data_IF_246744983818
#
_entry.id   IF_246744983818
#
_cell.length_a   1.000
_cell.length_b   1.000
_cell.length_c   1.000
_cell.angle_alpha   90.00
_cell.angle_beta   90.00
_cell.angle_gamma   90.00
#
_symmetry.space_group_name_H-M   'P 1'
#
loop_
_entity.id
_entity.type
_entity.pdbx_description
1 polymer ?
#
# COMPACT_ATOMS: atom_id res chain seq x y z
N UNK A 1 -9.35 -16.32 -10.65
CA UNK A 1 -9.45 -17.01 -8.96
C UNK A 1 -9.16 -15.86 -7.91
N UNK A 2 -10.32 -15.85 -7.42
CA UNK A 2 -10.23 -14.30 -6.47
C UNK A 2 -10.36 -15.37 -5.18
N UNK A 3 -9.21 -14.13 -4.36
CA UNK A 3 -8.87 -14.31 -2.65
C UNK A 3 -10.33 -14.04 -1.97
N UNK A 4 -10.38 -15.21 -1.20
CA UNK A 4 -11.85 -15.09 0.15
C UNK A 4 -11.18 -13.75 0.60
N UNK A 5 -12.56 -13.27 1.63
CA UNK A 5 -12.28 -12.34 2.09
C UNK A 5 -11.49 -12.63 3.53
N UNK A 6 -10.41 -11.65 3.80
CA UNK A 6 -9.48 -12.27 4.58
C UNK A 6 -9.91 -12.61 5.94
N UNK A 7 -9.58 -13.70 6.44
CA UNK A 7 -9.94 -14.55 8.29
C UNK A 7 -8.53 -14.87 8.63
N UNK A 8 -7.61 -14.27 9.92
CA UNK A 8 -6.47 -14.68 10.67
C UNK A 8 -6.41 -16.11 10.73
N UNK A 9 -8.01 -16.78 10.78
CA UNK A 9 -8.04 -18.80 10.92
C UNK A 9 -7.56 -19.21 10.21
N UNK A 10 -7.59 -18.67 8.99
CA UNK A 10 -7.43 -19.73 7.97
C UNK A 10 -5.19 -19.87 8.01
N UNK A 11 -5.28 -21.12 8.27
CA UNK A 11 -3.81 -21.45 8.42
C UNK A 11 -3.46 -22.88 8.01
N UNK A 12 -3.30 -22.56 6.99
CA UNK A 12 -1.99 -22.27 5.89
C UNK A 12 -3.26 -21.64 4.96
N UNK A 13 -2.26 -19.95 4.55
CA UNK A 13 -3.14 -19.27 4.07
C UNK A 13 -2.95 -20.09 2.07
N UNK A 14 -4.10 -18.93 1.50
CA UNK A 14 -4.56 -19.69 0.44
C UNK A 14 -3.41 -19.89 -0.60
N UNK A 15 -3.21 -21.11 -1.57
CA UNK A 15 -1.94 -21.06 -2.40
C UNK A 15 -1.85 -19.73 -3.24
N UNK A 16 -2.85 -19.39 -3.89
CA UNK A 16 -3.08 -17.55 -4.67
C UNK A 16 -2.15 -17.09 -3.30
N UNK A 17 -2.10 -17.00 -2.26
CA UNK A 17 -1.19 -16.04 -1.54
C UNK A 17 0.02 -16.16 -1.23
N UNK A 18 0.74 -17.11 -1.98
CA UNK A 18 2.06 -18.14 -1.55
C UNK A 18 2.16 -17.35 -3.08
N UNK A 19 1.76 -17.90 -3.75
CA UNK A 19 1.84 -17.25 -5.26
C UNK A 19 2.33 -15.73 -5.24
N UNK A 20 1.77 -15.15 -5.26
CA UNK A 20 1.88 -13.53 -5.16
C UNK A 20 3.13 -13.13 -4.08
N UNK A 21 3.42 -13.53 -3.14
CA UNK A 21 4.22 -13.43 -1.97
C UNK A 21 5.63 -14.22 -2.58
N UNK A 22 5.44 -14.96 -3.33
CA UNK A 22 6.60 -15.59 -4.15
C UNK A 22 6.66 -14.70 -5.24
N UNK A 23 6.09 -13.81 -6.48
CA UNK A 23 6.43 -13.24 -7.45
C UNK A 23 7.06 -11.82 -6.92
N UNK A 24 6.53 -11.01 -5.56
CA UNK A 24 6.79 -10.32 -5.09
C UNK A 24 8.59 -10.25 -4.28
N UNK A 25 8.74 -11.30 -4.06
CA UNK A 25 10.22 -11.75 -3.92
C UNK A 25 10.95 -11.73 -4.64
N UNK A 26 10.42 -12.36 -5.78
CA UNK A 26 11.20 -11.97 -7.04
C UNK A 26 11.51 -10.55 -7.47
N UNK A 27 10.46 -10.14 -7.71
CA UNK A 27 10.25 -8.31 -7.85
C UNK A 27 11.03 -7.50 -7.34
N UNK A 28 11.84 -6.47 -8.02
CA UNK A 28 12.44 -5.19 -7.85
C UNK A 28 11.82 -4.18 -6.97
N UNK A 29 10.51 -4.27 -7.52
CA UNK A 29 9.09 -3.01 -7.82
C UNK A 29 7.86 -3.71 -7.25
N UNK A 30 7.38 -2.99 -5.79
CA UNK A 30 5.84 -3.72 -6.16
C UNK A 30 5.23 -2.17 -6.30
N UNK A 31 4.14 -2.18 -7.02
CA UNK A 31 3.27 -1.24 -7.30
C UNK A 31 1.69 -1.45 -6.85
N UNK A 32 1.41 -0.35 -5.75
CA UNK A 32 -0.06 -0.60 -6.00
C UNK A 32 -0.91 0.77 -6.57
N UNK A 33 -2.17 -0.10 -7.22
CA UNK A 33 -3.04 0.82 -7.90
C UNK A 33 -4.19 0.83 -8.11
N UNK A 34 -5.01 1.81 -6.92
CA UNK A 34 -6.17 1.81 -6.70
C UNK A 34 -6.85 2.93 -6.74
N UNK A 35 -8.17 3.05 -6.94
CA UNK A 35 -9.04 4.27 -6.28
C UNK A 35 -9.33 4.28 -4.96
N UNK A 36 -9.44 5.92 -4.70
CA UNK A 36 -9.73 6.25 -3.49
C UNK A 36 -11.70 6.35 -3.64
N UNK A 37 -12.54 4.99 -2.76
CA UNK A 37 -13.96 5.52 -2.46
C UNK A 37 -14.17 5.34 -0.73
N UNK A 38 -14.59 6.69 -0.54
CA UNK A 38 -14.77 7.23 1.10
C UNK A 38 -13.77 7.15 1.70
N UNK A 39 -12.71 7.74 1.43
CA UNK A 39 -11.24 7.52 2.18
C UNK A 39 -10.25 6.55 2.05
N UNK A 40 -10.86 5.40 1.33
CA UNK A 40 -10.14 4.15 1.60
C UNK A 40 -9.92 3.45 0.33
N UNK A 41 -8.81 2.97 0.38
CA UNK A 41 -8.83 2.20 -1.34
C UNK A 41 -9.83 1.10 -1.65
N UNK A 42 -10.18 0.06 -2.60
CA UNK A 42 -11.20 -0.77 -3.10
C UNK A 42 -11.25 -1.57 -2.02
N UNK A 43 -12.03 -2.63 -1.53
CA UNK A 43 -12.18 -3.71 -1.33
C UNK A 43 -11.24 -4.59 -1.32
N UNK A 44 -11.22 -4.87 -2.52
CA UNK A 44 -10.41 -5.71 -3.29
C UNK A 44 -9.17 -5.67 -3.00
N UNK A 45 -8.44 -4.27 -3.01
CA UNK A 45 -6.91 -4.17 -3.01
C UNK A 45 -6.61 -4.33 -1.62
N UNK A 46 -7.90 -3.78 -0.92
CA UNK A 46 -7.67 -3.81 1.44
C UNK A 46 -7.79 -5.25 1.42
N UNK A 47 -8.68 -6.23 0.69
CA UNK A 47 -8.28 -8.00 1.06
C UNK A 47 -7.31 -8.35 0.72
N UNK A 48 -6.53 -7.77 -0.47
CA UNK A 48 -5.60 -8.30 -0.86
C UNK A 48 -4.15 -7.86 0.05
N UNK A 49 -4.05 -6.62 0.07
CA UNK A 49 -3.36 -6.06 1.08
C UNK A 49 -3.34 -6.89 2.66
N UNK A 50 -4.04 -7.13 3.32
CA UNK A 50 -4.61 -8.04 4.57
C UNK A 50 -3.39 -9.67 4.21
N UNK A 51 -4.46 -9.85 3.14
CA UNK A 51 -3.65 -11.28 2.44
C UNK A 51 -2.47 -11.33 2.60
N UNK A 52 -2.12 -10.91 1.77
CA UNK A 52 -0.53 -10.74 1.06
C UNK A 52 0.82 -10.74 1.64
N UNK A 53 0.29 -8.85 2.16
CA UNK A 53 1.02 -8.21 3.47
C UNK A 53 0.99 -8.94 4.53
N UNK A 54 1.06 -9.46 5.17
CA UNK A 54 0.39 -10.34 6.35
C UNK A 54 1.92 -9.99 7.77
N UNK A 55 1.81 -9.96 8.38
CA UNK A 55 2.95 -10.02 9.46
C UNK A 55 3.62 -11.27 9.38
N UNK A 56 4.75 -11.38 10.05
CA UNK A 56 5.35 -12.31 9.80
C UNK A 56 6.72 -12.44 8.47
N UNK A 57 5.70 -11.88 7.31
CA UNK A 57 6.56 -12.05 6.08
C UNK A 57 6.89 -11.08 5.62
N UNK A 58 5.77 -9.96 5.47
CA UNK A 58 6.10 -8.66 5.23
C UNK A 58 6.68 -7.54 6.13
N UNK A 59 6.57 -7.76 7.65
CA UNK A 59 7.29 -7.29 8.59
C UNK A 59 7.10 -7.77 9.57
N UNK A 60 7.50 -7.85 10.69
CA UNK A 60 7.71 -8.53 12.00
C UNK A 60 7.92 -7.89 13.58
N UNK A 61 7.63 -7.96 14.41
CA UNK A 61 8.08 -7.24 15.46
C UNK A 61 9.05 -7.70 16.56
N UNK A 62 9.98 -6.84 16.84
CA UNK A 62 11.08 -7.47 17.72
C UNK A 62 10.98 -6.45 19.09
N UNK A 63 10.93 -7.45 20.20
CA UNK A 63 10.92 -6.54 21.47
C UNK A 63 11.56 -5.61 21.57
N UNK A 64 11.65 -4.60 22.42
CA UNK A 64 12.27 -3.48 22.62
C UNK A 64 12.75 -4.04 23.81
N UNK A 65 12.61 -4.91 24.75
CA UNK A 65 13.02 -5.53 26.10
C UNK A 65 13.36 -6.95 26.04
N UNK A 66 14.02 -8.03 25.27
CA UNK A 66 13.96 -9.14 25.32
C UNK A 66 13.82 -9.71 26.59
N UNK A 67 13.68 -11.15 26.89
CA UNK A 67 13.29 -11.43 27.87
C UNK A 67 12.00 -11.06 29.16
N UNK A 68 11.97 -9.53 29.02
CA UNK A 68 11.10 -9.12 30.00
C UNK A 68 9.25 -9.54 29.54
N UNK A 69 8.98 -10.38 30.49
CA UNK A 69 7.55 -10.91 30.48
C UNK A 69 6.80 -9.85 30.60
N UNK A 70 6.47 -8.28 30.96
CA UNK A 70 5.33 -7.16 31.11
C UNK A 70 5.57 -6.72 29.81
N UNK A 71 7.11 -6.63 29.34
CA UNK A 71 6.79 -5.98 27.90
C UNK A 71 7.10 -6.67 26.72
N UNK A 72 6.84 -7.98 26.75
CA UNK A 72 6.69 -9.25 25.57
C UNK A 72 6.10 -8.55 24.32
N UNK A 73 4.74 -7.93 24.18
CA UNK A 73 4.05 -7.97 23.15
C UNK A 73 4.46 -6.23 22.85
N UNK A 74 5.72 -5.53 23.70
CA UNK A 74 6.19 -4.25 22.98
C UNK A 74 7.34 -3.75 21.98
N UNK A 75 7.26 -3.45 21.29
CA UNK A 75 7.83 -3.82 19.66
C UNK A 75 8.02 -3.12 19.19
N UNK A 76 9.34 -2.19 18.21
CA UNK A 76 9.17 -2.18 17.30
C UNK A 76 8.85 -2.69 15.57
N UNK A 77 9.09 -2.72 14.57
CA UNK A 77 8.92 -3.11 12.92
C UNK A 77 9.47 -3.43 12.43
N UNK A 78 10.39 -4.64 12.24
CA UNK A 78 11.23 -4.57 11.61
C UNK A 78 10.69 -5.41 10.44
N UNK A 79 11.30 -4.47 9.19
CA UNK A 79 10.96 -5.31 7.73
C UNK A 79 10.87 -6.54 7.48
N UNK A 80 10.62 -7.19 6.37
CA UNK A 80 10.87 -8.60 6.26
C UNK A 80 11.06 -8.35 4.80
N UNK A 81 10.31 -9.60 3.78
CA UNK A 81 10.58 -9.69 2.79
C UNK A 81 10.80 -8.79 1.51
N UNK A 82 10.17 -7.52 1.45
CA UNK A 82 10.28 -6.70 0.59
C UNK A 82 11.68 -5.59 1.32
N UNK A 83 12.05 -5.71 2.37
CA UNK A 83 13.06 -4.36 2.75
C UNK A 83 13.89 -3.87 1.63
N UNK A 84 14.23 -2.69 1.11
CA UNK A 84 15.08 -2.03 0.42
C UNK A 84 14.69 -1.95 -0.58
N UNK A 85 13.47 -2.60 -1.41
CA UNK A 85 12.54 -2.92 -2.53
C UNK A 85 12.11 -1.46 -3.22
N UNK A 86 12.15 -1.39 -3.87
CA UNK A 86 10.96 -0.05 -4.49
C UNK A 86 9.43 -0.36 -4.15
N UNK A 87 8.84 0.78 -3.17
CA UNK A 87 7.13 0.67 -3.55
C UNK A 87 6.86 1.73 -3.87
N UNK A 88 5.51 1.35 -5.13
CA UNK A 88 5.24 2.91 -5.97
C UNK A 88 3.62 2.88 -5.77
N UNK A 89 3.10 3.37 -4.74
CA UNK A 89 1.77 3.67 -4.77
C UNK A 89 1.32 5.05 -5.70
N UNK A 90 -0.07 4.36 -5.98
CA UNK A 90 -0.68 4.99 -7.61
C UNK A 90 -2.41 5.03 -6.88
N UNK A 91 -2.81 6.18 -6.95
CA UNK A 91 -4.00 6.58 -5.98
C UNK A 91 -4.71 7.52 -7.14
N UNK A 92 -5.65 6.83 -7.14
CA UNK A 92 -7.36 7.78 -8.03
C UNK A 92 -8.40 8.71 -7.19
N UNK A 93 -8.50 10.11 -7.30
CA UNK A 93 -9.77 10.42 -6.65
C UNK A 93 -10.63 10.92 -7.92
N UNK A 94 -11.78 10.85 -7.02
CA UNK A 94 -13.10 11.35 -8.09
C UNK A 94 -13.11 12.91 -8.35
N UNK A 95 -13.17 13.51 -6.72
CA UNK A 95 -13.21 14.89 -6.58
C UNK A 95 -11.64 15.68 -6.80
N UNK A 96 -11.94 16.90 -6.68
CA UNK A 96 -10.66 17.86 -6.92
C UNK A 96 -9.86 17.90 -5.63
N UNK A 97 -8.30 17.98 -5.98
CA UNK A 97 -7.21 17.74 -4.71
C UNK A 97 -8.05 18.73 -3.17
N UNK A 98 -8.54 20.15 -3.47
CA UNK A 98 -8.92 20.51 -1.95
C UNK A 98 -9.76 20.00 -1.66
N UNK A 99 -11.01 19.10 -1.87
CA UNK A 99 -11.65 18.37 -1.21
C UNK A 99 -11.02 17.34 -0.27
N UNK A 100 -9.75 16.91 -0.83
CA UNK A 100 -9.44 15.68 0.13
C UNK A 100 -8.48 16.40 1.35
N UNK A 101 -7.82 17.29 0.89
CA UNK A 101 -7.27 18.31 2.49
C UNK A 101 -7.88 19.24 3.40
N UNK A 102 -9.00 19.64 2.57
CA UNK A 102 -10.16 20.33 3.55
C UNK A 102 -10.17 19.23 4.65
N UNK A 103 -10.35 17.78 4.44
CA UNK A 103 -10.88 16.79 5.38
C UNK A 103 -10.28 16.10 6.07
N UNK A 104 -8.65 16.44 6.09
CA UNK A 104 -7.57 16.07 6.74
C UNK A 104 -6.50 17.14 6.61
N UNK A 105 -6.21 17.80 7.82
CA UNK A 105 -5.64 19.08 7.81
C UNK A 105 -4.29 18.59 8.12
N UNK A 106 -3.56 17.68 7.97
CA UNK A 106 -2.49 17.48 7.84
C UNK A 106 -1.86 16.22 6.88
N UNK A 107 -2.70 15.53 5.79
CA UNK A 107 -2.56 14.35 5.02
C UNK A 107 -3.91 13.42 4.33
N UNK A 108 -3.57 13.18 3.03
CA UNK A 108 -4.29 12.09 2.49
C UNK A 108 -4.44 10.90 2.94
N UNK A 109 -5.53 10.36 3.78
CA UNK A 109 -5.62 9.68 5.11
C UNK A 109 -5.50 8.36 4.19
N UNK A 110 -5.92 8.05 2.68
CA UNK A 110 -5.75 6.84 2.01
C UNK A 110 -3.96 6.25 1.70
N UNK A 111 -3.62 7.41 1.52
CA UNK A 111 -1.97 7.79 1.01
C UNK A 111 -1.18 7.51 2.13
N UNK A 112 -1.36 8.25 3.00
CA UNK A 112 -0.91 7.72 4.80
C UNK A 112 -0.86 6.32 5.36
N UNK A 113 -1.74 6.25 4.97
CA UNK A 113 -1.81 4.58 5.56
C UNK A 113 -1.15 3.78 4.86
N UNK A 114 -0.91 3.93 3.33
CA UNK A 114 -0.55 2.88 2.00
C UNK A 114 1.23 3.26 2.32
N UNK A 115 1.56 4.71 2.88
CA UNK A 115 2.94 4.94 3.08
C UNK A 115 3.51 4.34 4.38
N UNK A 116 2.52 4.89 5.86
CA UNK A 116 2.90 4.46 6.82
C UNK A 116 3.04 2.97 7.28
N UNK A 117 1.47 2.59 6.94
CA UNK A 117 1.05 1.46 7.99
C UNK A 117 1.27 0.41 7.10
N UNK A 118 1.73 0.38 5.27
CA UNK A 118 2.12 -1.05 4.79
C UNK A 118 3.25 -0.56 3.88
N UNK A 119 4.19 0.64 2.68
CA UNK A 119 5.21 0.51 2.83
C UNK A 119 6.47 0.51 3.82
N UNK A 120 6.34 1.28 4.86
CA UNK A 120 7.32 2.10 5.85
C UNK A 120 7.51 0.89 6.53
N UNK A 121 6.30 -0.14 7.01
CA UNK A 121 6.86 -1.11 7.93
C UNK A 121 6.91 -2.37 7.14
N UNK A 122 7.52 -2.40 5.67
CA UNK A 122 7.81 -3.67 5.19
C UNK A 122 9.29 -3.25 4.61
N UNK A 123 9.75 -1.58 5.06
CA UNK A 123 11.20 -0.98 4.79
C UNK A 123 11.16 -1.25 3.40
N UNK A 124 9.63 -0.49 2.47
CA UNK A 124 10.50 -0.03 1.08
C UNK A 124 10.58 0.89 0.69
N UNK A 125 11.62 1.61 -0.07
CA UNK A 125 12.09 3.09 -0.41
C UNK A 125 10.30 3.40 -1.38
N UNK A 126 9.59 4.23 -0.96
CA UNK A 126 8.10 4.85 -1.21
C UNK A 126 8.26 5.83 -2.62
N UNK A 127 7.62 5.70 -3.79
CA UNK A 127 7.35 6.65 -4.48
C UNK A 127 6.17 6.63 -4.32
N UNK A 128 5.17 7.77 -4.97
CA UNK A 128 3.68 7.88 -4.87
C UNK A 128 3.17 9.19 -6.02
N UNK A 129 2.01 9.16 -6.60
CA UNK A 129 1.45 9.42 -7.24
C UNK A 129 -0.26 9.84 -7.36
N UNK A 130 -0.50 10.89 -7.55
CA UNK A 130 -2.19 10.52 -7.24
C UNK A 130 -2.97 11.49 -8.39
N UNK A 131 -4.18 11.15 -8.71
CA UNK A 131 -4.53 11.53 -9.63
C UNK A 131 -6.05 11.96 -9.32
N UNK A 132 -6.02 13.45 -9.58
CA UNK A 132 -7.50 13.91 -8.61
C UNK A 132 -8.46 14.15 -10.22
N UNK A 133 -9.65 14.19 -9.81
CA UNK A 133 -10.79 14.41 -10.52
C UNK A 133 -11.00 13.59 -11.71
N UNK A 134 -10.68 11.82 -11.41
CA UNK A 134 -10.76 11.31 -12.44
C UNK A 134 -12.03 10.83 -12.15
N UNK A 135 -12.83 10.89 -13.51
CA UNK A 135 -13.95 10.81 -13.60
C UNK A 135 -14.26 9.90 -14.85
N UNK A 136 -15.31 9.88 -15.43
CA UNK A 136 -15.33 8.87 -16.52
C UNK A 136 -15.62 9.52 -17.59
N UNK A 137 -15.71 10.96 -17.65
CA UNK A 137 -15.88 12.32 -18.58
C UNK A 137 -14.50 13.24 -17.96
N UNK A 138 -13.65 12.21 -17.95
CA UNK A 138 -12.41 13.59 -17.40
C UNK A 138 -11.99 14.21 -18.92
N UNK A 139 -11.88 15.27 -18.53
CA UNK A 139 -11.20 16.41 -19.65
C UNK A 139 -9.93 16.05 -20.12
N UNK A 140 -9.80 15.98 -21.66
CA UNK A 140 -8.61 15.71 -22.18
C UNK A 140 -7.22 16.30 -21.60
N UNK A 141 -7.22 17.36 -21.28
CA UNK A 141 -6.20 18.61 -20.41
C UNK A 141 -5.98 17.80 -19.34
N UNK A 142 -6.58 17.51 -18.51
CA UNK A 142 -6.63 16.54 -16.93
C UNK A 142 -5.66 15.35 -17.40
N UNK A 143 -5.84 14.43 -18.66
CA UNK A 143 -5.88 13.50 -18.84
C UNK A 143 -3.75 13.78 -19.47
N UNK A 144 -4.05 14.34 -19.97
CA UNK A 144 -3.10 14.63 -20.38
C UNK A 144 -1.74 15.16 -19.47
N UNK A 145 -2.58 16.34 -18.43
CA UNK A 145 -1.14 16.54 -17.75
C UNK A 145 -1.30 15.23 -16.49
N UNK A 146 -1.88 14.26 -16.34
CA UNK A 146 -1.73 12.84 -15.87
C UNK A 146 -0.89 12.35 -16.78
N UNK A 147 -1.10 11.83 -17.96
CA UNK A 147 0.09 11.33 -18.45
C UNK A 147 1.26 11.69 -18.25
N UNK A 148 1.55 13.14 -18.19
CA UNK A 148 3.00 13.78 -18.00
C UNK A 148 3.73 13.29 -16.57
N UNK A 149 2.93 13.46 -15.48
CA UNK A 149 3.44 12.77 -14.59
C UNK A 149 3.57 11.37 -14.57
N UNK A 150 2.70 10.63 -14.93
CA UNK A 150 3.17 9.14 -15.20
C UNK A 150 4.47 9.06 -15.67
N UNK A 151 4.90 9.51 -17.07
CA UNK A 151 5.79 9.45 -17.99
C UNK A 151 6.99 10.38 -16.91
N UNK A 152 7.05 11.05 -16.12
CA UNK A 152 7.92 11.69 -15.13
C UNK A 152 8.39 10.76 -14.22
N UNK A 153 7.73 9.99 -13.70
CA UNK A 153 7.90 9.13 -12.45
C UNK A 153 8.68 8.21 -13.23
N UNK A 154 8.18 7.39 -14.03
CA UNK A 154 8.83 6.46 -14.80
C UNK A 154 9.93 6.99 -15.30
N UNK A 155 10.74 7.97 -15.60
CA UNK A 155 11.77 8.15 -15.97
C UNK A 155 12.75 8.11 -14.86
N UNK A 156 12.23 8.56 -13.40
CA UNK A 156 12.98 8.93 -12.22
C UNK A 156 13.06 7.59 -11.29
N UNK A 157 12.46 6.33 -12.30
CA UNK A 157 12.98 4.60 -11.93
C UNK A 157 14.11 4.33 -12.03
#
# INVERSE_FOLDING_TARGET
EQLPFYNQDINPPPKLVLDYRKRLEESSVMMLIGSCHNLRLNAILENWIDWVLHPKWFFSYRSLVPGNKYFKNYGYPVAGAMKGKLGIVSISYGGPMMSYWNFSFFDNIPFRRIKKSVFQLGGLRTKYIRFYSVLPQMDKNVFDSHMKRVKKLVRSL
#
